data_IF_283624578231
#
_entry.id   IF_283624578231
#
_cell.length_a   1.000
_cell.length_b   1.000
_cell.length_c   1.000
_cell.angle_alpha   90.00
_cell.angle_beta   90.00
_cell.angle_gamma   90.00
#
_symmetry.space_group_name_H-M   'P 1'
#
loop_
_entity.id
_entity.type
_entity.pdbx_description
1 polymer ?
#
# COMPACT_ATOMS: atom_id res chain seq x y z
N UNK A 1 -2.09 28.27 -7.77
CA UNK A 1 -1.29 27.18 -7.54
C UNK A 1 -1.72 26.02 -7.01
N UNK A 2 -2.46 25.25 -6.58
CA UNK A 2 -2.84 24.63 -5.89
C UNK A 2 -3.73 23.35 -5.85
N UNK A 3 -3.41 22.46 -7.03
CA UNK A 3 -4.09 21.58 -7.53
C UNK A 3 -3.81 20.12 -6.63
N UNK A 4 -2.23 19.97 -6.69
CA UNK A 4 -1.41 19.22 -6.73
C UNK A 4 -0.87 18.00 -4.89
N UNK A 5 -1.38 19.02 -4.04
CA UNK A 5 -1.39 18.43 -3.40
C UNK A 5 -1.48 17.24 -2.14
N UNK A 6 -3.26 17.72 -2.22
CA UNK A 6 -4.25 16.91 -2.14
C UNK A 6 -4.68 15.06 -2.62
N UNK A 7 -4.37 15.39 -4.08
CA UNK A 7 -4.28 14.18 -4.94
C UNK A 7 -2.78 13.11 -4.39
N UNK A 8 -1.78 13.20 -4.13
CA UNK A 8 -0.78 12.71 -3.34
C UNK A 8 -1.22 12.42 -1.75
N UNK A 9 -1.61 12.84 -1.22
CA UNK A 9 -2.33 12.66 0.35
C UNK A 9 -3.25 11.37 0.05
N UNK A 10 -4.14 11.68 -1.22
CA UNK A 10 -5.40 10.84 -1.21
C UNK A 10 -4.62 9.30 -1.60
N UNK A 11 -3.61 9.82 -2.37
CA UNK A 11 -2.74 8.13 -2.82
C UNK A 11 -2.40 7.55 -1.78
N UNK A 12 -1.97 8.21 -0.83
CA UNK A 12 -0.96 8.09 0.25
C UNK A 12 -1.91 6.95 1.30
N UNK A 13 -3.28 7.45 1.49
CA UNK A 13 -4.34 7.11 2.61
C UNK A 13 -4.66 5.88 1.67
N UNK A 14 -4.81 5.98 0.75
CA UNK A 14 -5.42 4.81 0.15
C UNK A 14 -4.52 3.78 0.17
N UNK A 15 -3.16 4.17 -0.16
CA UNK A 15 -2.16 2.37 -0.39
C UNK A 15 -2.02 2.01 1.53
N UNK A 16 -2.12 3.12 2.68
CA UNK A 16 -1.75 2.52 3.90
C UNK A 16 -3.02 1.72 4.09
N UNK A 17 -4.43 1.95 3.56
CA UNK A 17 -5.85 1.67 3.53
C UNK A 17 -5.53 -0.01 3.02
N UNK A 18 -5.49 0.05 2.03
CA UNK A 18 -4.85 -1.18 1.25
C UNK A 18 -3.94 -2.18 1.88
N UNK A 19 -2.79 -1.31 2.74
CA UNK A 19 -1.91 -2.20 3.35
C UNK A 19 -3.18 -2.92 4.63
N UNK A 20 -3.76 -2.30 5.31
CA UNK A 20 -4.45 -2.81 6.05
C UNK A 20 -5.67 -3.87 5.96
N UNK A 21 -6.02 -3.40 5.00
CA UNK A 21 -6.29 -5.01 4.27
C UNK A 21 -5.86 -5.85 4.12
N UNK A 22 -5.04 -6.04 3.60
CA UNK A 22 -3.97 -6.95 2.99
C UNK A 22 -3.74 -8.08 4.42
N UNK A 23 -3.56 -7.22 5.07
CA UNK A 23 -2.68 -7.88 6.57
C UNK A 23 -4.24 -8.32 7.22
N UNK A 24 -5.39 -8.09 6.77
CA UNK A 24 -6.63 -8.96 7.60
C UNK A 24 -7.12 -9.81 6.50
N UNK A 25 -6.43 -10.04 5.38
CA UNK A 25 -6.97 -10.73 4.24
C UNK A 25 -6.21 -11.74 4.61
N UNK A 26 -4.79 -11.74 4.96
CA UNK A 26 -3.71 -12.80 5.42
C UNK A 26 -4.29 -13.70 6.89
N UNK A 27 -4.70 -13.01 7.82
CA UNK A 27 -5.02 -13.70 8.35
C UNK A 27 -6.44 -14.36 8.57
N UNK A 28 -7.29 -13.97 7.51
CA UNK A 28 -8.53 -14.80 7.24
C UNK A 28 -8.00 -16.15 6.62
N UNK A 29 -6.70 -15.43 5.23
CA UNK A 29 -6.25 -16.97 4.19
C UNK A 29 -5.31 -17.91 5.26
N UNK A 30 -4.95 -17.69 6.21
CA UNK A 30 -4.03 -18.17 7.54
C UNK A 30 -5.06 -19.32 8.30
N UNK A 31 -6.40 -18.53 8.71
CA UNK A 31 -7.25 -19.10 9.47
C UNK A 31 -7.97 -20.69 8.62
N UNK A 32 -7.84 -20.64 7.11
CA UNK A 32 -8.47 -20.86 6.15
C UNK A 32 -7.33 -22.25 5.75
N UNK A 33 -6.18 -21.81 5.64
CA UNK A 33 -5.63 -23.11 5.73
C UNK A 33 -4.91 -22.71 3.92
N UNK A 34 -5.41 -21.85 3.28
CA UNK A 34 -5.23 -21.07 1.78
C UNK A 34 -3.37 -20.88 1.67
N UNK A 35 -2.66 -21.79 1.62
CA UNK A 35 -1.40 -21.17 1.33
C UNK A 35 -1.10 -20.49 0.45
N UNK A 36 -1.53 -20.53 -0.49
CA UNK A 36 -1.26 -19.74 -1.94
C UNK A 36 -1.74 -18.79 -2.01
N UNK A 37 -2.87 -18.20 -1.30
CA UNK A 37 -3.73 -17.39 -0.76
C UNK A 37 -2.59 -16.44 0.03
N UNK A 38 -2.34 -16.78 0.94
CA UNK A 38 -1.36 -15.95 2.08
C UNK A 38 0.07 -15.71 0.85
N UNK A 39 0.60 -16.35 0.10
CA UNK A 39 1.65 -16.13 -0.24
C UNK A 39 1.33 -14.98 -1.35
N UNK A 40 -0.05 -14.78 -2.04
CA UNK A 40 -0.51 -13.81 -2.90
C UNK A 40 -0.68 -12.44 -2.57
N UNK A 41 -1.07 -12.40 -0.93
CA UNK A 41 -1.49 -11.38 -0.05
C UNK A 41 -0.26 -10.76 0.40
N UNK A 42 0.73 -11.28 0.57
CA UNK A 42 2.18 -11.14 0.85
C UNK A 42 2.75 -10.76 0.25
N UNK A 43 3.08 -11.10 -1.05
CA UNK A 43 3.58 -10.35 -2.07
C UNK A 43 2.86 -9.01 -2.38
N UNK A 44 1.60 -8.97 -2.40
CA UNK A 44 0.78 -7.96 -2.68
C UNK A 44 1.07 -6.92 -1.54
N UNK A 45 1.45 -7.09 -0.28
CA UNK A 45 1.43 -6.32 0.73
C UNK A 45 3.06 -5.72 0.62
N UNK A 46 3.91 -6.65 0.24
CA UNK A 46 5.65 -6.20 0.50
C UNK A 46 5.30 -4.64 -1.03
N UNK A 47 4.57 -5.32 -2.40
CA UNK A 47 4.74 -4.15 -4.03
C UNK A 47 3.69 -3.17 -2.97
N UNK A 48 3.03 -2.82 -1.97
CA UNK A 48 2.20 -1.66 -1.66
C UNK A 48 3.08 -1.39 -1.28
N UNK A 49 3.90 -1.37 -0.08
CA UNK A 49 4.69 -0.75 0.94
C UNK A 49 6.11 -0.83 0.03
N UNK A 50 6.29 -0.89 -1.23
CA UNK A 50 7.38 -0.27 -1.81
C UNK A 50 6.64 0.76 -2.81
N UNK A 51 5.49 0.73 -3.32
CA UNK A 51 4.48 1.58 -4.06
C UNK A 51 4.70 2.69 -3.15
N UNK A 52 4.20 2.71 -1.51
CA UNK A 52 4.29 3.57 -0.74
C UNK A 52 5.58 4.48 -0.54
N UNK A 53 6.30 3.96 -0.39
CA UNK A 53 8.22 4.45 -0.55
C UNK A 53 8.02 5.00 -1.61
N UNK A 54 8.17 5.04 -3.15
CA UNK A 54 8.59 5.19 -4.24
C UNK A 54 6.94 6.83 -4.39
N UNK A 55 6.20 6.83 -4.01
CA UNK A 55 5.30 8.09 -3.57
C UNK A 55 6.11 8.98 -2.37
N UNK A 56 6.46 8.32 -1.48
CA UNK A 56 7.08 9.32 -0.37
C UNK A 56 7.94 9.85 -1.26
N UNK A 57 8.91 9.53 -1.90
CA UNK A 57 10.21 9.50 -2.72
C UNK A 57 10.24 11.03 -3.51
N UNK A 58 9.04 11.16 -4.56
CA UNK A 58 8.51 11.96 -5.14
C UNK A 58 8.18 12.68 -4.92
N UNK A 59 7.64 13.00 -3.98
CA UNK A 59 7.02 14.41 -3.39
C UNK A 59 8.09 15.40 -2.76
N UNK A 60 9.24 14.24 -2.30
CA UNK A 60 10.71 15.16 -1.44
C UNK A 60 11.15 15.63 -2.74
N UNK A 61 11.36 15.16 -4.13
CA UNK A 61 12.20 15.42 -5.53
C UNK A 61 11.34 16.80 -6.12
N UNK A 62 10.00 16.72 -5.43
CA UNK A 62 10.22 18.16 -6.39
C UNK A 62 9.42 19.31 -5.59
N UNK A 63 10.11 19.52 -4.47
CA UNK A 63 10.61 20.44 -3.67
C UNK A 63 11.58 21.19 -3.51
N UNK A 64 12.36 20.71 -4.69
CA UNK A 64 14.00 21.43 -4.78
C UNK A 64 14.05 21.97 -6.10
#
# INVERSE_FOLDING_TARGET
MSGNNSADLQGRESITYIRQMLGELRLVAEREGAQMLCYLIEMAFEEAGDLQRHQMGRSIRKAQ
#
